data_IF_453149758958
#
_entry.id   IF_453149758958
#
_cell.length_a   1.000
_cell.length_b   1.000
_cell.length_c   1.000
_cell.angle_alpha   90.00
_cell.angle_beta   90.00
_cell.angle_gamma   90.00
#
_symmetry.space_group_name_H-M   'P 1'
#
loop_
_entity.id
_entity.type
_entity.pdbx_description
1 polymer ?
#
# COMPACT_ATOMS: atom_id res chain seq x y z
N UNK A 1 7.71 -28.00 -4.72
CA UNK A 1 6.21 -28.43 -5.53
C UNK A 1 6.35 -26.95 -6.55
N UNK A 2 5.99 -27.23 -7.48
CA UNK A 2 6.20 -26.61 -8.71
C UNK A 2 4.60 -25.63 -9.10
N UNK A 3 4.33 -24.98 -8.53
CA UNK A 3 3.14 -23.76 -8.69
C UNK A 3 2.81 -23.60 -9.93
N UNK A 4 1.58 -23.75 -10.48
CA UNK A 4 1.39 -23.70 -11.85
C UNK A 4 0.08 -22.79 -12.23
N UNK A 5 0.13 -21.53 -10.86
CA UNK A 5 -1.05 -20.59 -10.66
C UNK A 5 -2.35 -19.96 -12.14
N UNK A 6 -0.95 -19.65 -13.36
CA UNK A 6 -1.74 -18.98 -14.27
C UNK A 6 -3.14 -19.99 -14.94
N UNK A 7 -2.39 -21.31 -14.98
CA UNK A 7 -3.20 -22.50 -15.39
C UNK A 7 -4.48 -23.07 -14.46
N UNK A 8 -4.28 -22.63 -13.19
CA UNK A 8 -5.39 -23.07 -11.93
C UNK A 8 -6.78 -23.13 -12.24
N UNK A 9 -7.23 -23.89 -12.33
CA UNK A 9 -8.63 -23.82 -13.09
C UNK A 9 -9.57 -23.74 -11.46
N UNK A 10 -9.34 -23.80 -10.33
CA UNK A 10 -10.44 -23.49 -9.24
C UNK A 10 -9.68 -22.24 -8.26
N UNK A 11 -8.45 -22.07 -8.47
CA UNK A 11 -7.96 -20.45 -7.34
C UNK A 11 -8.61 -20.68 -6.08
N UNK A 12 -8.64 -22.62 -5.81
CA UNK A 12 -8.76 -22.36 -4.49
C UNK A 12 -8.53 -21.69 -3.01
N UNK A 13 -7.43 -20.93 -3.55
CA UNK A 13 -6.63 -19.92 -2.41
C UNK A 13 -7.74 -19.15 -2.29
N UNK A 14 -7.79 -18.24 -3.33
CA UNK A 14 -8.49 -17.00 -2.96
C UNK A 14 -10.30 -17.35 -3.04
N UNK A 15 -10.41 -18.13 -3.58
CA UNK A 15 -12.26 -18.82 -3.16
C UNK A 15 -12.47 -19.30 -1.75
N UNK A 16 -11.17 -20.30 -1.16
CA UNK A 16 -12.05 -21.00 0.34
C UNK A 16 -10.55 -20.80 0.95
N UNK A 17 -9.21 -20.33 0.54
CA UNK A 17 -8.21 -19.99 1.44
C UNK A 17 -7.17 -21.09 1.78
N UNK A 18 -7.34 -22.46 0.36
CA UNK A 18 -6.55 -22.88 0.51
C UNK A 18 -4.98 -22.69 0.40
N UNK A 19 -4.04 -23.22 1.67
CA UNK A 19 -2.50 -23.10 1.12
C UNK A 19 -1.90 -23.84 -0.11
N UNK A 20 -1.98 -23.57 -1.58
CA UNK A 20 -1.80 -24.68 -2.29
C UNK A 20 0.05 -24.94 -2.12
N UNK A 21 0.57 -23.82 -1.99
CA UNK A 21 1.83 -24.10 -1.58
C UNK A 21 2.69 -25.17 -0.65
N UNK A 22 2.15 -24.58 0.54
CA UNK A 22 2.52 -25.77 2.08
C UNK A 22 3.42 -24.87 2.28
N UNK A 23 3.81 -23.34 1.85
CA UNK A 23 4.40 -22.73 2.70
C UNK A 23 3.75 -21.98 4.23
N UNK A 24 4.61 -22.25 5.14
CA UNK A 24 3.37 -22.21 6.75
C UNK A 24 3.29 -20.08 6.65
N UNK A 25 2.74 -19.93 7.76
CA UNK A 25 2.63 -18.59 7.96
C UNK A 25 3.57 -17.76 8.74
N UNK A 26 4.53 -19.03 9.42
CA UNK A 26 5.77 -18.77 10.19
C UNK A 26 6.87 -18.47 9.19
N UNK A 27 6.90 -19.31 8.25
CA UNK A 27 7.76 -19.47 7.20
C UNK A 27 7.88 -17.80 6.41
N UNK A 28 6.57 -17.32 6.01
CA UNK A 28 5.86 -15.92 5.77
C UNK A 28 6.88 -14.83 6.30
N UNK A 29 6.47 -15.11 7.37
CA UNK A 29 6.95 -13.95 8.84
C UNK A 29 8.15 -13.83 8.90
N UNK A 30 9.45 -15.06 9.03
CA UNK A 30 10.25 -15.08 9.13
C UNK A 30 11.49 -14.60 8.07
N UNK A 31 10.73 -14.71 6.58
CA UNK A 31 11.24 -13.93 5.34
C UNK A 31 10.99 -12.14 5.30
N UNK A 32 10.88 -11.56 6.63
CA UNK A 32 10.57 -9.77 6.76
C UNK A 32 10.88 -10.09 7.18
N UNK A 33 11.51 -8.51 7.73
CA UNK A 33 11.90 -8.10 9.07
C UNK A 33 10.74 -7.66 9.42
N UNK A 34 10.72 -6.98 10.85
CA UNK A 34 9.69 -6.50 11.92
C UNK A 34 9.19 -5.19 11.06
N UNK A 35 9.63 -4.49 10.77
CA UNK A 35 9.41 -3.24 9.68
C UNK A 35 8.82 -3.11 8.23
N UNK A 36 9.16 -4.10 7.63
CA UNK A 36 8.64 -4.77 6.41
C UNK A 36 6.98 -5.26 6.67
N UNK A 37 7.58 -6.04 7.94
CA UNK A 37 5.53 -7.07 8.69
C UNK A 37 4.62 -6.06 9.18
N UNK A 38 5.08 -4.69 9.34
CA UNK A 38 4.44 -3.70 10.24
C UNK A 38 3.55 -3.01 9.10
N UNK A 39 4.70 -2.69 7.74
CA UNK A 39 4.50 -1.89 6.93
C UNK A 39 3.37 -3.00 6.21
N UNK A 40 3.71 -4.33 5.68
CA UNK A 40 2.34 -4.93 5.07
C UNK A 40 0.77 -5.16 5.81
N UNK A 41 1.41 -5.07 6.87
CA UNK A 41 -0.19 -5.20 8.32
C UNK A 41 -1.00 -3.76 7.96
N UNK A 42 -0.12 -2.93 7.95
CA UNK A 42 -0.74 -1.54 7.38
C UNK A 42 -1.33 -1.44 6.62
N UNK A 43 -0.74 -1.60 5.60
CA UNK A 43 -1.46 -1.75 3.66
C UNK A 43 -2.39 -3.09 3.84
N UNK A 44 -2.29 -3.82 4.42
CA UNK A 44 -3.57 -5.00 4.27
C UNK A 44 -4.95 -4.32 5.49
N UNK A 45 -4.78 -3.92 6.27
CA UNK A 45 -5.51 -3.25 7.31
C UNK A 45 -6.45 -2.03 6.54
N UNK A 46 -5.51 -1.42 5.80
CA UNK A 46 -6.22 0.10 5.16
C UNK A 46 -7.05 -0.54 4.03
N UNK A 47 -6.33 -1.93 3.21
CA UNK A 47 -7.15 -2.45 1.98
C UNK A 47 -8.38 -3.09 2.30
N UNK A 48 -8.36 -4.13 3.60
CA UNK A 48 -9.47 -5.08 3.94
C UNK A 48 -10.92 -4.00 4.71
N UNK A 49 -10.14 -2.47 4.92
CA UNK A 49 -11.33 -1.71 6.06
C UNK A 49 -12.22 -0.55 5.07
N UNK A 50 -11.18 -0.51 4.02
CA UNK A 50 -11.76 1.09 3.06
C UNK A 50 -11.86 0.37 1.69
N UNK A 51 -11.81 -1.02 1.51
CA UNK A 51 -11.78 -1.47 0.13
C UNK A 51 -13.27 -0.79 -0.45
N UNK A 52 -12.73 0.26 -1.57
CA UNK A 52 -13.80 0.56 -2.44
C UNK A 52 -14.75 1.73 -2.00
N UNK A 53 -14.21 2.21 -1.05
CA UNK A 53 -15.10 2.81 0.15
C UNK A 53 -14.29 4.72 -0.14
N UNK A 54 -13.20 4.41 -0.13
CA UNK A 54 -12.19 5.65 -0.49
C UNK A 54 -10.96 5.83 -1.25
N UNK A 55 -10.86 6.83 -1.69
CA UNK A 55 -9.91 7.05 -3.01
C UNK A 55 -8.64 6.63 -2.83
N UNK A 56 -7.39 6.42 -3.89
CA UNK A 56 -6.29 6.25 -3.35
C UNK A 56 -5.72 7.35 -2.47
N UNK A 57 -5.95 8.45 -2.76
CA UNK A 57 -5.38 9.30 -2.12
C UNK A 57 -5.24 9.16 -0.39
N UNK A 58 -6.82 8.95 0.08
CA UNK A 58 -7.55 8.94 1.40
C UNK A 58 -6.64 7.45 1.69
N UNK A 59 -6.74 6.46 0.99
CA UNK A 59 -5.94 5.15 1.39
C UNK A 59 -4.28 5.55 1.66
N UNK A 60 -3.60 5.78 0.98
CA UNK A 60 -2.00 6.70 1.61
C UNK A 60 -2.32 7.40 3.01
N UNK A 61 -3.25 8.44 3.00
CA UNK A 61 -3.29 9.13 3.97
C UNK A 61 -3.80 8.20 5.47
N UNK A 62 -4.63 6.78 5.51
CA UNK A 62 -4.85 5.78 6.09
C UNK A 62 -3.83 5.32 6.70
N UNK A 63 -2.71 5.26 5.33
CA UNK A 63 -1.69 4.25 5.54
C UNK A 63 -0.67 5.21 6.76
N UNK A 64 -0.45 6.26 6.20
CA UNK A 64 0.48 7.11 6.64
C UNK A 64 0.12 6.98 8.17
N UNK A 65 -1.25 7.28 9.18
CA UNK A 65 -1.74 7.11 10.12
C UNK A 65 -1.07 6.11 10.70
N UNK A 66 -1.83 4.97 10.13
CA UNK A 66 -1.49 3.66 10.66
C UNK A 66 0.05 3.15 11.14
N UNK A 67 0.90 3.66 10.00
CA UNK A 67 2.87 3.87 10.31
C UNK A 67 3.53 5.08 11.16
N UNK A 68 2.12 6.02 11.67
CA UNK A 68 2.59 7.04 12.38
C UNK A 68 3.26 7.76 11.46
N UNK A 69 3.72 8.01 10.36
CA UNK A 69 3.69 8.84 9.98
C UNK A 69 3.45 10.55 9.88
N UNK A 70 4.48 11.27 10.06
CA UNK A 70 3.74 12.90 10.30
C UNK A 70 4.37 13.86 8.72
N UNK A 71 5.31 13.31 8.08
CA UNK A 71 6.02 13.89 6.86
C UNK A 71 6.05 12.86 5.40
N UNK A 72 5.22 13.46 4.32
CA UNK A 72 5.02 12.96 3.13
C UNK A 72 5.58 13.40 2.25
N UNK A 73 6.27 12.77 1.43
CA UNK A 73 7.09 14.03 0.49
C UNK A 73 6.26 13.09 -1.36
N UNK A 74 6.63 13.85 -2.18
CA UNK A 74 5.85 13.06 -3.37
C UNK A 74 7.04 14.43 -4.72
N UNK A 75 8.06 12.95 -5.53
CA UNK A 75 7.99 13.54 -6.36
C UNK A 75 6.94 13.39 -7.77
N UNK A 76 7.22 14.54 -9.01
CA UNK A 76 6.15 14.39 -9.65
C UNK A 76 6.32 14.91 -10.89
N UNK A 77 6.43 14.75 -12.28
CA UNK A 77 6.08 14.91 -13.60
C UNK A 77 5.85 16.50 -14.06
N UNK A 78 6.48 17.71 -13.95
CA UNK A 78 6.01 18.85 -14.48
C UNK A 78 4.55 18.74 -15.24
N UNK A 79 4.42 17.60 -16.32
CA UNK A 79 3.09 18.29 -16.47
C UNK A 79 1.93 17.50 -15.96
N UNK A 80 2.21 17.14 -14.59
CA UNK A 80 1.19 17.10 -13.80
C UNK A 80 1.07 18.13 -13.09
N UNK A 81 1.47 19.32 -12.62
CA UNK A 81 1.63 20.13 -11.85
C UNK A 81 0.49 20.28 -11.11
N UNK A 82 -0.87 20.85 -12.00
CA UNK A 82 -1.99 20.99 -11.44
C UNK A 82 -2.48 19.98 -10.42
N UNK A 83 -2.16 18.84 -10.97
CA UNK A 83 -2.74 17.62 -9.67
C UNK A 83 -2.01 17.36 -8.47
N UNK A 84 -0.94 17.66 -8.86
CA UNK A 84 0.38 17.70 -7.90
C UNK A 84 0.13 18.60 -6.63
N UNK A 85 -0.41 20.25 -7.32
CA UNK A 85 -0.72 20.96 -6.15
C UNK A 85 -2.06 20.80 -5.70
N UNK A 86 -3.00 20.27 -6.00
CA UNK A 86 -4.40 19.20 -5.50
C UNK A 86 -4.07 18.42 -4.40
N UNK A 87 -2.66 17.30 -4.85
CA UNK A 87 -1.80 16.52 -3.84
C UNK A 87 -2.02 16.74 -2.94
N UNK A 88 -0.72 18.01 -3.00
CA UNK A 88 0.06 18.84 -1.22
C UNK A 88 -1.04 19.37 -0.45
N UNK A 89 -2.36 19.90 -1.47
CA UNK A 89 -3.29 20.43 -0.69
C UNK A 89 -3.90 19.53 -0.13
N UNK A 90 -4.44 18.56 -0.06
CA UNK A 90 -5.01 17.64 0.55
C UNK A 90 -4.22 17.06 1.64
N UNK A 91 -2.89 16.68 1.51
CA UNK A 91 -2.49 15.94 2.71
C UNK A 91 -2.13 16.96 3.70
N UNK A 92 -2.00 18.57 3.00
CA UNK A 92 -1.57 19.74 4.33
C UNK A 92 -2.96 19.66 5.01
N UNK A 93 -4.32 19.82 4.18
CA UNK A 93 -4.96 19.66 5.16
C UNK A 93 -5.37 18.03 6.14
N UNK A 94 -4.50 17.25 5.56
CA UNK A 94 -4.75 16.06 6.69
C UNK A 94 -3.70 16.05 7.86
N UNK A 95 -3.30 17.21 7.74
CA UNK A 95 -2.04 17.77 8.82
C UNK A 95 -0.64 17.00 8.79
N UNK A 96 -0.43 16.21 7.66
CA UNK A 96 0.99 15.88 7.30
C UNK A 96 1.96 17.45 6.81
N UNK A 97 2.80 17.27 7.38
CA UNK A 97 4.35 17.86 6.54
C UNK A 97 4.27 17.08 5.56
N UNK A 98 3.88 18.10 4.11
CA UNK A 98 4.25 17.63 2.94
C UNK A 98 5.00 18.50 2.02
N UNK A 99 6.18 17.91 1.47
CA UNK A 99 7.09 18.09 0.61
C UNK A 99 6.81 17.55 -0.91
N UNK A 100 7.32 18.34 -2.06
CA UNK A 100 7.53 18.07 -3.24
C UNK A 100 8.41 18.22 -4.33
N UNK A 101 8.92 17.53 -4.94
CA UNK A 101 9.83 17.90 -5.83
C UNK A 101 9.36 17.35 -7.29
N UNK A 102 10.11 18.42 -8.47
CA UNK A 102 9.37 18.23 -9.81
C UNK A 102 10.74 17.36 -9.93
N UNK A 103 10.43 16.72 -11.24
CA UNK A 103 11.53 15.64 -12.16
C UNK A 103 12.76 16.51 -13.01
N UNK A 104 12.39 17.76 -13.18
CA UNK A 104 13.78 18.76 -13.40
C UNK A 104 14.23 19.22 -12.59
N UNK A 105 14.01 19.03 -11.00
CA UNK A 105 15.20 19.64 -9.84
C UNK A 105 16.00 18.48 -9.87
#
# INVERSE_FOLDING_TARGET
MKADCANCPTHACYTKGVNCTGVSEEEVKQAYTEDELKMMQAAAYVEGTFYSNITRLQEIAEFAKCMGYKKLGMAFCIGLNAEARYIARYYTKQGFEFYSVCCKN
#
